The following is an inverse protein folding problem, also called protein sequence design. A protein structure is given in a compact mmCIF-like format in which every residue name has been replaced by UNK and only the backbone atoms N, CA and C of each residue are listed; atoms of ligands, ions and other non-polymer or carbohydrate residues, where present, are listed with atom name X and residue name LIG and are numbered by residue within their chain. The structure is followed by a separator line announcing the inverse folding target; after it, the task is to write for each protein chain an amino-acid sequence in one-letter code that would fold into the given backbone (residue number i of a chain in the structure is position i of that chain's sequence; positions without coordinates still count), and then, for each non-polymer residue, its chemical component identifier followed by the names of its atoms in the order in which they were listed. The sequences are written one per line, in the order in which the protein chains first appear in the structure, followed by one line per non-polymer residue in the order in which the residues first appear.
data_IF_342710407533
#
_entry.id   IF_342710407533
#
_cell.length_a   1.000
_cell.length_b   1.000
_cell.length_c   1.000
_cell.angle_alpha   90.00
_cell.angle_beta   90.00
_cell.angle_gamma   90.00
#
_symmetry.space_group_name_H-M   'P 1'
#
loop_
_entity.id
_entity.type
_entity.pdbx_description
1 polymer ?
#
# COMPACT_ATOMS: atom_id res chain seq x y z
N UNK A 1 30.24 -11.53 9.67
CA UNK A 1 29.73 -12.36 9.11
C UNK A 1 28.57 -13.20 9.85
N UNK A 2 27.45 -13.17 10.18
CA UNK A 2 26.62 -13.92 10.34
C UNK A 2 25.57 -13.99 9.68
N UNK A 3 25.60 -15.18 9.20
CA UNK A 3 24.04 -15.28 7.97
C UNK A 3 22.69 -14.88 8.73
N UNK A 4 22.61 -15.32 9.78
CA UNK A 4 21.36 -15.16 10.73
C UNK A 4 20.99 -13.02 10.65
N UNK A 5 21.82 -12.23 10.83
CA UNK A 5 21.96 -11.06 11.28
C UNK A 5 21.16 -10.44 9.85
N UNK A 6 22.14 -10.83 8.24
CA UNK A 6 21.66 -11.02 7.34
C UNK A 6 20.61 -11.18 6.80
N UNK A 7 20.32 -12.73 7.14
CA UNK A 7 18.99 -12.69 6.88
C UNK A 7 17.70 -11.73 7.82
N UNK A 8 18.10 -11.53 8.94
CA UNK A 8 17.27 -10.87 9.91
C UNK A 8 17.22 -9.52 9.11
N UNK A 9 18.18 -8.70 8.41
CA UNK A 9 18.33 -7.63 7.90
C UNK A 9 17.35 -7.44 7.13
N UNK A 10 17.70 -8.40 5.74
CA UNK A 10 17.17 -8.69 4.52
C UNK A 10 15.58 -8.65 4.50
N UNK A 11 14.73 -9.50 5.71
CA UNK A 11 13.73 -9.88 6.28
C UNK A 11 12.95 -8.77 6.69
N UNK A 12 13.72 -8.21 7.73
CA UNK A 12 13.13 -6.39 7.69
C UNK A 12 13.43 -5.64 6.72
N UNK A 13 13.72 -5.44 5.67
CA UNK A 13 13.93 -4.83 4.74
C UNK A 13 12.49 -4.81 3.75
N UNK A 14 12.72 -6.42 3.34
CA UNK A 14 11.05 -6.64 3.26
C UNK A 14 9.62 -6.22 3.64
N UNK A 15 9.35 -6.67 4.94
CA UNK A 15 9.06 -5.84 5.63
C UNK A 15 8.45 -4.77 5.94
N UNK A 16 9.57 -4.13 6.24
CA UNK A 16 9.26 -2.74 6.00
C UNK A 16 8.59 -1.72 4.98
N UNK A 17 9.16 -2.69 3.82
CA UNK A 17 8.75 -1.80 1.90
C UNK A 17 7.45 -2.33 2.44
N UNK A 18 7.11 -3.60 2.70
CA UNK A 18 5.55 -4.49 2.43
C UNK A 18 4.50 -3.69 3.80
N UNK A 19 4.89 -3.25 5.33
CA UNK A 19 4.66 -2.51 5.97
C UNK A 19 3.86 -0.91 5.62
N UNK A 20 5.00 -0.37 4.78
CA UNK A 20 4.53 1.09 4.24
C UNK A 20 3.92 0.73 3.36
N UNK A 21 3.39 -0.23 2.75
CA UNK A 21 2.60 -0.40 1.41
C UNK A 21 1.51 -0.81 2.52
N UNK A 22 1.49 -1.12 3.44
CA UNK A 22 0.14 -2.00 4.13
C UNK A 22 -0.51 -0.61 4.66
N UNK A 23 0.52 0.51 5.33
CA UNK A 23 0.56 1.87 5.75
C UNK A 23 -0.58 2.53 4.68
N UNK A 24 -0.31 2.53 3.30
CA UNK A 24 -0.97 3.32 2.29
C UNK A 24 -2.03 2.82 2.17
N UNK A 25 -2.19 1.53 2.39
CA UNK A 25 -3.98 1.29 1.98
C UNK A 25 -4.52 1.07 3.49
N UNK A 26 -4.17 0.86 4.71
CA UNK A 26 -5.03 1.24 5.52
C UNK A 26 -5.38 2.55 5.78
N UNK A 27 -4.42 3.64 5.30
CA UNK A 27 -4.76 4.89 5.23
C UNK A 27 -5.88 5.60 3.82
N UNK A 28 -5.70 4.92 3.37
CA UNK A 28 -6.90 4.99 1.91
C UNK A 28 -7.71 4.73 2.53
N UNK A 29 -8.25 3.20 3.42
CA UNK A 29 -9.57 2.72 3.90
C UNK A 29 -9.81 3.67 4.88
N UNK A 30 -8.82 4.24 5.97
CA UNK A 30 -9.72 5.02 6.64
C UNK A 30 -10.36 6.34 5.62
N UNK A 31 -9.34 7.10 4.94
CA UNK A 31 -9.69 8.11 4.01
C UNK A 31 -11.30 7.99 3.71
N UNK A 32 -11.49 6.51 3.16
CA UNK A 32 -12.96 6.15 2.43
C UNK A 32 -14.14 5.99 3.92
N UNK A 33 -13.67 5.49 4.52
CA UNK A 33 -14.55 5.18 5.79
C UNK A 33 -14.89 6.77 6.58
N UNK A 34 -13.89 7.74 6.68
CA UNK A 34 -14.55 8.62 6.95
C UNK A 34 -15.31 9.44 5.79
N UNK A 35 -15.07 9.07 4.41
CA UNK A 35 -15.91 9.73 3.17
C UNK A 35 -16.74 9.35 3.58
N UNK A 36 -17.25 8.28 3.79
CA UNK A 36 -18.53 7.46 4.15
C UNK A 36 -19.08 7.34 5.58
N UNK A 37 -18.89 8.01 6.22
CA UNK A 37 -19.22 8.64 7.51
C UNK A 37 -20.27 10.55 7.42
N UNK A 38 -19.41 10.93 6.63
CA UNK A 38 -20.32 12.16 5.66
C UNK A 38 -21.68 11.31 5.24
N UNK A 39 -22.71 11.55 5.49
CA UNK A 39 -23.89 11.14 5.46
C UNK A 39 -24.57 11.59 3.70
N UNK A 40 -23.81 11.75 3.19
CA UNK A 40 -24.81 12.77 1.88
C UNK A 40 -24.17 11.90 0.74
N UNK A 41 -23.26 10.68 0.80
CA UNK A 41 -22.61 9.70 -0.32
C UNK A 41 -23.43 8.39 -0.47
N UNK A 42 -24.03 8.50 -1.58
CA UNK A 42 -24.72 7.23 -2.15
C UNK A 42 -23.84 5.77 -1.90
N UNK A 43 -24.56 4.82 -0.77
CA UNK A 43 -23.03 4.01 -0.61
C UNK A 43 -22.68 3.09 -1.94
N UNK A 44 -23.05 3.19 -3.10
CA UNK A 44 -22.01 2.56 -4.63
C UNK A 44 -21.15 3.59 -5.03
N UNK A 45 -21.49 5.00 -4.48
CA UNK A 45 -20.42 5.60 -5.16
C UNK A 45 -19.02 5.65 -4.20
N UNK A 46 -19.62 5.04 -2.91
CA UNK A 46 -18.40 5.11 -1.71
C UNK A 46 -17.99 3.90 -2.33
N UNK A 47 -18.47 2.66 -2.68
CA UNK A 47 -17.51 1.80 -2.52
C UNK A 47 -16.93 1.68 -4.22
N UNK A 48 -17.23 2.24 -5.10
CA UNK A 48 -16.86 2.15 -6.37
C UNK A 48 -15.78 3.27 -6.24
N UNK A 49 -15.33 4.20 -4.88
CA UNK A 49 -14.40 5.31 -4.78
C UNK A 49 -13.52 4.22 -4.17
N UNK A 50 -13.66 3.24 -3.18
CA UNK A 50 -12.55 2.67 -3.12
C UNK A 50 -12.22 1.35 -3.34
N UNK A 51 -12.73 0.71 -4.66
CA UNK A 51 -12.28 0.22 -5.62
C UNK A 51 -11.40 0.98 -6.59
N UNK A 52 -11.75 2.07 -6.82
CA UNK A 52 -10.73 2.34 -7.90
C UNK A 52 -9.21 2.98 -6.71
N UNK A 53 -9.28 2.92 -5.32
CA UNK A 53 -8.61 3.71 -4.33
C UNK A 53 -7.84 2.10 -4.43
N UNK A 54 -8.74 1.50 -4.11
CA UNK A 54 -7.29 0.13 -4.01
C UNK A 54 -6.68 -0.48 -5.17
N UNK A 55 -7.08 -0.09 -6.36
CA UNK A 55 -6.25 -0.27 -7.47
C UNK A 55 -5.45 0.33 -8.13
N UNK A 56 -5.72 1.73 -7.39
CA UNK A 56 -4.52 2.50 -7.83
C UNK A 56 -3.49 2.16 -7.09
N UNK A 57 -3.71 2.40 -5.57
CA UNK A 57 -2.63 1.73 -4.48
C UNK A 57 -1.93 0.14 -4.79
N UNK A 58 -2.69 -0.47 -5.86
CA UNK A 58 -1.84 -1.66 -6.13
C UNK A 58 -1.08 -1.01 -7.44
N UNK A 59 -1.49 -0.13 -8.39
CA UNK A 59 -0.67 0.27 -9.44
C UNK A 59 0.53 1.12 -9.07
N UNK A 60 0.37 1.89 -7.76
CA UNK A 60 1.68 2.34 -7.15
C UNK A 60 2.57 1.50 -6.85
N UNK A 61 1.68 0.32 -5.92
CA UNK A 61 3.04 -0.38 -5.59
C UNK A 61 3.50 -1.73 -6.46
N UNK A 62 2.70 -2.07 -7.57
CA UNK A 62 3.62 -2.66 -8.59
C UNK A 62 4.34 -1.90 -9.73
N UNK A 63 4.23 -0.14 -9.85
CA UNK A 63 5.18 0.42 -10.63
C UNK A 63 5.99 0.81 -9.53
N UNK A 64 6.02 0.92 -8.40
CA UNK A 64 7.44 1.50 -7.48
C UNK A 64 8.19 0.63 -7.11
N UNK A 65 7.78 -1.01 -7.35
CA UNK A 65 8.91 -2.20 -7.48
C UNK A 65 9.26 -2.03 -8.70
N UNK A 66 8.63 -2.31 -9.49
CA UNK A 66 9.54 -1.87 -11.31
C UNK A 66 10.08 -0.84 -11.24
N UNK A 67 9.92 -0.03 -10.52
CA UNK A 67 10.64 1.37 -10.67
C UNK A 67 12.27 1.58 -9.73
N UNK A 68 11.96 0.72 -8.58
CA UNK A 68 12.81 0.43 -7.71
C UNK A 68 14.07 -0.77 -8.60
N UNK A 69 13.51 -1.85 -9.56
CA UNK A 69 14.31 -2.79 -9.78
C UNK A 69 15.36 -2.18 -10.89
N UNK A 70 14.74 -0.70 -11.65
CA UNK A 70 15.15 -0.83 -12.82
C UNK A 70 16.29 0.25 -12.20
N UNK A 71 16.69 0.83 -11.11
CA UNK A 71 17.60 1.53 -10.64
C UNK A 71 18.78 0.76 -10.68
N UNK A 72 18.75 -0.41 -10.40
CA UNK A 72 19.59 -1.35 -9.89
C UNK A 72 20.39 -2.14 -11.12
N UNK A 73 20.28 -1.91 -12.33
CA UNK A 73 20.94 -2.21 -13.14
C UNK A 73 21.85 -1.28 -13.91
#
# INVERSE_FOLDING_TARGET
MNILTDVFVELFKMFVTDLRLTIATLAAVVLVALLLAYENLPPLFAGVLLLVLCVAILFEAVFRETRIRTKRH
#
